data_IF_360098771409
#
_entry.id   IF_360098771409
#
_cell.length_a   1.000
_cell.length_b   1.000
_cell.length_c   1.000
_cell.angle_alpha   90.00
_cell.angle_beta   90.00
_cell.angle_gamma   90.00
#
_symmetry.space_group_name_H-M   'P 1'
#
loop_
_entity.id
_entity.type
_entity.pdbx_description
1 polymer ?
#
# COMPACT_ATOMS: atom_id res chain seq x y z
N UNK A 1 6.45 6.34 -22.17
CA UNK A 1 7.52 7.24 -22.29
C UNK A 1 5.75 8.54 -22.37
N UNK A 2 5.90 9.41 -21.34
CA UNK A 2 4.98 10.33 -21.54
C UNK A 2 5.32 11.54 -21.84
N UNK A 3 6.52 11.93 -21.80
CA UNK A 3 6.88 12.93 -23.28
C UNK A 3 6.96 12.35 -24.37
N UNK A 4 7.13 10.83 -24.86
CA UNK A 4 7.36 10.79 -25.94
C UNK A 4 8.70 11.32 -26.62
N UNK A 5 9.40 11.67 -26.34
CA UNK A 5 10.28 12.67 -26.34
C UNK A 5 11.96 11.53 -25.79
N UNK A 6 12.97 11.77 -26.60
CA UNK A 6 14.51 10.71 -26.39
C UNK A 6 15.41 11.86 -26.23
N UNK A 7 15.94 12.18 -25.43
CA UNK A 7 17.23 12.90 -25.08
C UNK A 7 18.33 12.97 -26.43
N UNK A 8 18.18 13.80 -27.39
CA UNK A 8 19.48 14.01 -28.37
C UNK A 8 20.80 13.82 -28.09
N UNK A 9 20.87 13.61 -26.62
CA UNK A 9 22.26 13.66 -26.44
C UNK A 9 22.24 11.76 -26.14
N UNK A 10 22.10 11.08 -26.44
CA UNK A 10 22.08 9.44 -26.22
C UNK A 10 22.39 9.05 -27.47
N UNK A 11 23.59 8.27 -27.34
CA UNK A 11 24.28 7.25 -28.15
C UNK A 11 23.23 6.62 -28.48
N UNK A 12 23.51 5.25 -29.13
CA UNK A 12 22.88 4.34 -30.04
C UNK A 12 22.81 3.19 -28.67
N UNK A 13 23.71 3.06 -27.83
CA UNK A 13 23.85 2.23 -26.41
C UNK A 13 23.01 3.10 -25.40
N UNK A 14 23.33 4.24 -25.07
CA UNK A 14 22.23 4.82 -24.20
C UNK A 14 20.86 4.56 -24.36
N UNK A 15 20.51 5.05 -25.94
CA UNK A 15 18.86 4.86 -26.43
C UNK A 15 18.53 3.50 -26.06
N UNK A 16 19.19 2.47 -26.65
CA UNK A 16 18.91 0.89 -26.21
C UNK A 16 19.00 0.51 -24.93
N UNK A 17 19.49 1.16 -23.61
CA UNK A 17 19.70 0.89 -22.44
C UNK A 17 18.39 1.70 -21.85
N UNK A 18 18.33 2.53 -22.08
CA UNK A 18 16.76 3.67 -21.72
C UNK A 18 15.77 2.60 -21.99
N UNK A 19 15.16 2.16 -23.43
CA UNK A 19 14.38 1.74 -23.79
C UNK A 19 14.19 0.33 -22.89
N UNK A 20 14.94 -0.32 -22.57
CA UNK A 20 15.24 -1.78 -21.87
C UNK A 20 14.84 -1.52 -20.15
N UNK A 21 15.36 -0.56 -19.78
CA UNK A 21 14.76 -0.04 -18.51
C UNK A 21 13.61 0.42 -18.01
N UNK A 22 12.92 1.51 -19.08
CA UNK A 22 11.91 2.05 -19.17
C UNK A 22 10.58 1.13 -19.00
N UNK A 23 11.17 -0.30 -19.47
CA UNK A 23 9.75 -1.37 -19.28
C UNK A 23 9.34 -1.73 -18.05
N UNK A 24 10.04 -1.64 -17.17
CA UNK A 24 10.21 -1.61 -15.90
C UNK A 24 9.41 -0.37 -14.98
N UNK A 25 9.09 0.49 -15.75
CA UNK A 25 8.52 1.77 -15.07
C UNK A 25 6.94 2.03 -15.84
N UNK A 26 5.86 2.62 -14.84
CA UNK A 26 4.78 2.71 -15.34
C UNK A 26 4.56 4.51 -14.62
N UNK A 27 3.91 5.32 -15.69
CA UNK A 27 3.67 6.48 -15.05
C UNK A 27 2.05 6.56 -14.86
N UNK A 28 1.36 7.12 -13.55
CA UNK A 28 0.14 7.29 -13.85
C UNK A 28 0.65 8.69 -12.51
N UNK A 29 0.27 9.60 -13.34
CA UNK A 29 0.11 11.62 -13.31
C UNK A 29 -0.12 11.50 -11.91
N UNK A 30 0.89 12.16 -10.95
CA UNK A 30 2.46 12.69 -10.59
C UNK A 30 2.71 11.41 -10.32
N UNK A 31 3.16 10.23 -10.52
CA UNK A 31 3.67 9.70 -9.29
C UNK A 31 4.22 8.66 -10.91
N UNK A 32 5.81 8.07 -10.95
CA UNK A 32 6.31 7.47 -11.26
C UNK A 32 6.32 5.87 -10.44
N UNK A 33 6.04 4.78 -11.07
CA UNK A 33 5.92 3.50 -10.47
C UNK A 33 7.31 2.62 -10.92
N UNK A 34 7.57 1.69 -10.40
CA UNK A 34 8.89 0.99 -10.98
C UNK A 34 8.46 -0.43 -10.75
N UNK A 35 8.24 -1.51 -11.62
CA UNK A 35 8.12 -2.80 -11.55
C UNK A 35 9.27 -3.53 -10.64
N UNK A 36 9.07 -4.22 -9.17
CA UNK A 36 9.53 -5.02 -8.59
C UNK A 36 9.41 -6.94 -9.60
N UNK A 37 10.49 -7.32 -8.76
CA UNK A 37 10.81 -8.66 -9.66
C UNK A 37 9.76 -9.61 -8.81
N UNK A 38 9.23 -9.21 -8.30
CA UNK A 38 7.83 -9.72 -7.35
C UNK A 38 7.13 -9.19 -8.37
N UNK A 39 6.62 -8.74 -9.60
CA UNK A 39 5.90 -8.01 -10.32
C UNK A 39 4.81 -6.31 -9.58
N UNK A 40 5.58 -6.86 -8.58
CA UNK A 40 4.44 -5.67 -7.61
C UNK A 40 5.18 -4.29 -8.00
N UNK A 41 4.30 -3.39 -8.51
CA UNK A 41 4.37 -1.87 -8.79
C UNK A 41 5.03 -1.29 -7.47
N UNK A 42 5.99 -0.32 -7.22
CA UNK A 42 6.20 0.32 -6.07
C UNK A 42 6.18 2.46 -6.59
N UNK A 43 5.88 3.09 -6.51
CA UNK A 43 6.10 4.61 -5.81
C UNK A 43 7.42 4.70 -5.78
N UNK A 44 7.92 5.37 -7.08
CA UNK A 44 9.40 6.26 -7.01
C UNK A 44 9.06 6.92 -5.96
N UNK A 45 10.28 7.55 -5.15
CA UNK A 45 10.40 8.76 -4.52
C UNK A 45 11.15 9.85 -5.01
N UNK A 46 11.25 10.49 -5.10
CA UNK A 46 11.89 11.67 -5.51
C UNK A 46 13.10 12.22 -4.20
N UNK A 47 14.22 12.06 -4.92
CA UNK A 47 15.91 12.56 -3.67
C UNK A 47 15.01 13.17 -2.76
N UNK A 48 14.40 14.56 -2.93
CA UNK A 48 14.59 15.76 -2.42
C UNK A 48 13.09 15.23 -1.16
N UNK A 49 12.64 14.00 -1.72
CA UNK A 49 11.37 13.67 -0.31
C UNK A 49 12.10 12.30 0.65
N UNK A 50 12.83 11.91 -0.41
CA UNK A 50 13.79 10.33 0.59
C UNK A 50 13.64 10.77 1.84
N UNK A 51 14.61 11.88 2.53
CA UNK A 51 14.33 12.24 3.95
C UNK A 51 13.86 12.17 4.84
N UNK A 52 12.23 13.13 4.36
CA UNK A 52 10.93 13.56 4.88
C UNK A 52 10.13 12.21 5.15
N UNK A 53 10.10 11.08 3.87
CA UNK A 53 9.33 9.74 4.10
C UNK A 53 10.58 8.91 5.65
N UNK A 54 11.86 9.23 5.42
CA UNK A 54 12.63 8.06 6.20
C UNK A 54 12.10 8.91 7.80
N UNK A 55 12.42 10.02 7.97
CA UNK A 55 11.92 11.11 8.93
C UNK A 55 10.51 10.47 9.52
N UNK A 56 9.18 10.14 8.22
CA UNK A 56 7.85 9.85 8.91
C UNK A 56 7.92 8.56 9.41
N UNK A 57 9.14 7.89 8.97
CA UNK A 57 8.37 6.34 8.90
C UNK A 57 9.59 6.05 10.41
N UNK A 58 10.66 6.36 10.64
CA UNK A 58 11.39 6.54 11.42
C UNK A 58 11.58 7.11 12.92
N UNK A 59 11.75 8.66 12.79
CA UNK A 59 11.36 9.74 13.12
C UNK A 59 10.45 9.46 14.71
N UNK A 60 9.52 8.12 14.75
CA UNK A 60 8.71 8.48 15.81
C UNK A 60 9.49 8.43 16.99
N UNK A 61 9.45 9.45 17.91
CA UNK A 61 9.98 10.09 19.40
C UNK A 61 9.96 7.77 19.83
N UNK A 62 8.98 6.89 19.55
CA UNK A 62 9.06 6.32 20.35
C UNK A 62 9.72 4.89 19.42
N UNK A 63 9.88 4.71 18.56
CA UNK A 63 10.51 4.32 17.41
C UNK A 63 11.86 3.88 17.79
N UNK A 64 12.69 5.81 17.49
CA UNK A 64 14.33 5.80 17.97
C UNK A 64 14.74 5.43 19.50
N UNK A 65 14.25 5.77 20.40
CA UNK A 65 14.65 5.83 21.53
C UNK A 65 14.39 4.34 22.19
N UNK A 66 13.75 3.83 21.70
CA UNK A 66 12.99 2.80 22.11
C UNK A 66 14.18 1.48 21.20
N UNK A 67 14.23 1.49 20.14
CA UNK A 67 15.88 0.95 19.49
C UNK A 67 17.08 1.32 19.62
N UNK A 68 17.34 2.76 20.31
CA UNK A 68 18.44 3.18 20.93
C UNK A 68 18.56 2.47 22.22
N UNK A 69 17.72 1.67 23.21
CA UNK A 69 17.80 1.16 24.75
C UNK A 69 17.81 -0.28 24.20
N UNK A 70 17.70 -0.88 23.28
CA UNK A 70 17.70 -2.00 22.87
C UNK A 70 19.25 -2.88 22.66
N UNK A 71 19.91 -3.42 23.47
CA UNK A 71 20.99 -4.21 23.32
C UNK A 71 21.10 -5.09 22.47
N UNK A 72 20.27 -5.99 22.29
CA UNK A 72 20.10 -7.07 21.41
C UNK A 72 19.91 -6.03 19.49
N UNK A 73 19.48 -5.31 19.69
CA UNK A 73 18.93 -4.47 18.25
C UNK A 73 20.25 -3.93 17.63
N UNK A 74 21.03 -2.88 18.56
CA UNK A 74 21.97 -2.59 18.46
C UNK A 74 23.14 -3.51 18.30
N UNK A 75 23.10 -4.60 18.78
CA UNK A 75 24.50 -5.82 18.48
C UNK A 75 23.93 -6.19 17.09
N UNK A 76 22.69 -5.99 16.62
CA UNK A 76 22.89 -7.32 15.63
C UNK A 76 23.22 -6.59 14.65
N UNK A 77 23.73 -5.41 13.76
CA UNK A 77 25.00 -4.77 13.38
C UNK A 77 23.79 -4.07 12.38
N UNK A 78 24.11 -3.52 10.93
CA UNK A 78 23.16 -3.10 10.35
C UNK A 78 22.19 -4.13 9.56
N UNK A 79 20.70 -3.38 8.94
CA UNK A 79 20.10 -4.60 8.52
C UNK A 79 20.51 -4.54 7.14
N UNK A 80 20.44 -6.18 6.65
CA UNK A 80 20.89 -6.57 5.35
C UNK A 80 19.45 -7.43 4.82
N UNK A 81 20.30 -7.26 3.40
CA UNK A 81 18.95 -8.17 2.60
C UNK A 81 17.81 -9.15 3.13
N UNK A 82 18.92 -10.08 3.54
CA UNK A 82 18.13 -11.05 4.80
C UNK A 82 17.45 -11.32 5.86
N UNK A 83 17.64 -9.61 6.47
CA UNK A 83 16.79 -9.40 7.15
C UNK A 83 15.53 -8.28 6.52
N UNK A 84 14.88 -8.44 5.68
CA UNK A 84 14.29 -7.86 4.70
C UNK A 84 12.66 -8.95 5.03
N UNK A 85 11.78 -8.18 5.69
CA UNK A 85 10.52 -8.76 6.13
C UNK A 85 9.76 -9.10 4.58
N UNK A 86 9.03 -10.59 4.44
CA UNK A 86 8.50 -10.33 3.32
C UNK A 86 7.10 -9.68 2.93
N UNK A 87 7.16 -8.53 1.88
CA UNK A 87 6.59 -7.95 2.15
C UNK A 87 4.54 -8.39 1.69
N UNK A 88 3.91 -8.34 2.20
CA UNK A 88 2.92 -8.64 1.72
C UNK A 88 2.28 -7.73 0.75
N UNK A 89 2.04 -7.86 -0.42
CA UNK A 89 1.19 -6.83 -1.51
C UNK A 89 -0.05 -6.13 -0.75
N UNK A 90 -0.16 -5.37 -0.75
CA UNK A 90 -0.72 -4.04 -0.45
C UNK A 90 -1.94 -4.87 -2.19
N UNK A 91 -2.97 -4.95 -2.00
CA UNK A 91 -3.91 -5.39 -3.17
C UNK A 91 -4.06 -3.40 -3.72
N UNK A 92 -3.65 -3.49 -4.94
CA UNK A 92 -4.23 -2.27 -6.02
C UNK A 92 -5.59 -2.71 -5.73
N UNK A 93 -6.44 -1.97 -5.53
CA UNK A 93 -7.99 -1.80 -5.20
C UNK A 93 -8.52 -0.77 -5.56
N UNK A 94 -9.30 -0.24 -6.00
CA UNK A 94 -10.24 0.59 -6.43
C UNK A 94 -11.11 0.90 -5.77
N UNK A 95 -11.54 2.06 -5.34
CA UNK A 95 -12.94 2.32 -4.50
C UNK A 95 -13.92 1.33 -5.06
N UNK A 96 -14.80 0.73 -4.43
CA UNK A 96 -15.59 -0.23 -4.49
C UNK A 96 -15.59 -1.67 -4.94
N UNK A 97 -14.17 -2.34 -4.72
CA UNK A 97 -13.69 -3.11 -5.17
C UNK A 97 -13.81 -4.44 -4.47
N UNK A 98 -13.54 -4.06 -3.15
CA UNK A 98 -13.77 -5.47 -2.07
C UNK A 98 -14.59 -4.79 -1.20
N UNK A 99 -15.35 -5.32 -0.47
CA UNK A 99 -16.04 -5.02 0.62
C UNK A 99 -16.15 -6.26 1.72
N UNK A 100 -15.90 -5.61 3.12
CA UNK A 100 -16.14 -6.59 4.10
C UNK A 100 -17.52 -6.72 4.28
N UNK A 101 -18.00 -7.76 4.62
CA UNK A 101 -19.45 -7.83 4.84
C UNK A 101 -19.69 -8.67 6.05
N UNK A 102 -20.67 -8.14 6.93
CA UNK A 102 -20.60 -8.62 8.37
C UNK A 102 -22.02 -8.66 8.81
N UNK A 103 -22.55 -9.26 9.91
CA UNK A 103 -24.15 -9.18 10.54
C UNK A 103 -23.57 -8.91 11.91
N UNK A 104 -24.21 -7.67 12.71
CA UNK A 104 -24.27 -7.43 13.60
C UNK A 104 -25.63 -8.05 14.10
N UNK A 105 -25.65 -8.60 15.22
CA UNK A 105 -27.03 -9.18 15.96
C UNK A 105 -26.68 -10.37 16.74
N UNK A 106 -27.56 -10.80 17.42
CA UNK A 106 -29.43 -10.46 17.24
C UNK A 106 -29.42 -9.78 18.18
N UNK A 107 -30.11 -8.32 18.11
CA UNK A 107 -30.96 -7.61 18.38
C UNK A 107 -32.06 -7.66 19.49
N UNK A 108 -32.32 -7.10 20.16
CA UNK A 108 -33.86 -6.85 20.96
C UNK A 108 -34.65 -7.13 19.42
N UNK A 109 -36.09 -7.72 19.23
CA UNK A 109 -36.53 -7.93 18.56
C UNK A 109 -37.60 -6.83 18.42
N UNK A 110 -37.04 -5.77 17.14
CA UNK A 110 -38.13 -4.81 16.49
C UNK A 110 -39.28 -5.31 16.48
N UNK A 111 -40.18 -4.22 16.37
CA UNK A 111 -42.05 -4.28 16.27
C UNK A 111 -41.97 -5.12 14.73
N UNK A 112 -40.98 -4.87 13.96
CA UNK A 112 -40.98 -4.99 12.24
C UNK A 112 -39.95 -6.62 12.10
N UNK A 113 -39.51 -7.53 13.21
CA UNK A 113 -38.98 -8.33 13.01
C UNK A 113 -37.36 -8.30 12.58
N UNK A 114 -36.96 -7.28 12.61
CA UNK A 114 -35.74 -7.17 12.17
C UNK A 114 -34.94 -7.34 13.60
N UNK A 115 -33.98 -8.31 13.70
CA UNK A 115 -33.05 -8.87 14.89
C UNK A 115 -31.42 -8.72 14.58
N UNK A 116 -31.44 -8.08 13.14
CA UNK A 116 -29.72 -8.23 12.52
C UNK A 116 -29.31 -6.62 11.59
N UNK A 117 -28.41 -6.51 11.94
CA UNK A 117 -27.85 -5.53 10.53
C UNK A 117 -26.65 -6.22 10.16
N UNK A 118 -27.27 -5.96 8.77
CA UNK A 118 -26.40 -6.55 7.57
C UNK A 118 -25.30 -4.92 7.55
N UNK A 119 -24.07 -5.05 8.10
CA UNK A 119 -23.02 -4.34 7.47
C UNK A 119 -22.28 -4.29 6.13
N UNK A 120 -22.14 -3.55 5.56
CA UNK A 120 -21.08 -4.07 3.93
C UNK A 120 -20.26 -2.45 4.30
N UNK A 121 -19.10 -3.42 4.23
CA UNK A 121 -18.00 -1.87 4.91
C UNK A 121 -16.82 -2.01 3.36
N UNK A 122 -16.93 -0.91 2.51
CA UNK A 122 -16.00 -0.60 1.23
C UNK A 122 -14.44 -0.65 2.17
N UNK A 123 -13.41 -1.35 1.91
CA UNK A 123 -12.28 -1.68 1.94
C UNK A 123 -11.44 -0.31 2.06
N UNK A 124 -11.47 0.01 1.04
CA UNK A 124 -10.59 1.66 0.63
C UNK A 124 -11.21 3.12 1.35
N UNK A 125 -12.34 2.97 0.97
CA UNK A 125 -13.26 4.54 1.10
C UNK A 125 -13.46 4.44 3.27
N UNK A 126 -13.71 3.07 3.58
CA UNK A 126 -14.66 2.71 4.78
C UNK A 126 -15.56 3.45 4.69
N UNK A 127 -16.47 3.56 3.55
CA UNK A 127 -17.93 3.84 2.94
C UNK A 127 -18.79 2.56 3.92
N UNK A 128 -19.56 3.03 4.65
CA UNK A 128 -20.50 1.90 4.97
C UNK A 128 -22.02 1.89 4.60
N UNK A 129 -22.67 0.90 4.78
CA UNK A 129 -23.82 0.62 4.24
C UNK A 129 -24.53 -0.70 5.00
N UNK A 130 -25.85 -0.12 5.57
CA UNK A 130 -26.32 -0.97 7.20
C UNK A 130 -27.27 -1.05 6.78
N UNK A 131 -28.03 -2.53 6.54
CA UNK A 131 -29.65 -2.33 6.45
C UNK A 131 -30.06 -3.55 7.27
N UNK A 132 -31.17 -3.32 7.99
CA UNK A 132 -31.35 -3.62 9.03
C UNK A 132 -32.13 -5.13 8.08
N UNK A 133 -32.40 -6.49 8.39
CA UNK A 133 -32.59 -7.94 8.27
C UNK A 133 -33.28 -8.61 9.37
N UNK A 134 -34.28 -9.51 9.41
CA UNK A 134 -34.70 -10.13 10.36
C UNK A 134 -34.10 -11.42 9.98
N UNK A 135 -33.36 -12.24 9.46
CA UNK A 135 -32.38 -13.20 9.63
C UNK A 135 -30.63 -13.22 8.72
N UNK A 136 -30.05 -13.77 9.65
CA UNK A 136 -28.50 -14.43 8.86
C UNK A 136 -28.68 -15.50 8.59
N UNK A 137 -28.82 -15.29 7.65
CA UNK A 137 -29.33 -16.75 6.27
C UNK A 137 -27.88 -16.73 5.33
N UNK A 138 -26.70 -17.77 6.30
CA UNK A 138 -25.58 -17.56 5.34
C UNK A 138 -25.58 -18.58 4.04
#
# INVERSE_FOLDING_TARGET
MVSGEVPSSFDAYKRKKFFKDARHYYWDEPYLYKRGPDSIYRRCIAEEDVQGVLEQCHGSAYGASYIAKCDPCQRKGGITKRDEMPLNPILEVEIFDVWGIDFMGPFKPSSNGHNYILVAVDYVSKWIEAIPCPACDA
#
